data_IF_313573087254
#
_entry.id   IF_313573087254
#
_cell.length_a   1.000
_cell.length_b   1.000
_cell.length_c   1.000
_cell.angle_alpha   90.00
_cell.angle_beta   90.00
_cell.angle_gamma   90.00
#
_symmetry.space_group_name_H-M   'P 1'
#
loop_
_entity.id
_entity.type
_entity.pdbx_description
1 polymer ?
#
# COMPACT_ATOMS: atom_id res chain seq x y z
N UNK A 1 5.34 -50.59 0.99
CA UNK A 1 4.65 -49.41 0.51
C UNK A 1 5.32 -48.71 -0.19
N UNK A 2 4.62 -48.61 -1.23
CA UNK A 2 5.21 -47.58 -2.32
C UNK A 2 4.81 -46.52 -2.21
N UNK A 3 5.18 -45.22 -2.07
CA UNK A 3 4.63 -43.88 -2.47
C UNK A 3 4.99 -43.35 -3.60
N UNK A 4 3.73 -43.44 -4.33
CA UNK A 4 3.45 -42.38 -4.97
C UNK A 4 4.01 -40.87 -5.02
N UNK A 5 5.10 -40.60 -5.78
CA UNK A 5 5.53 -38.66 -5.46
C UNK A 5 4.65 -38.33 -6.61
N UNK A 6 3.28 -37.64 -6.52
CA UNK A 6 2.73 -36.69 -7.05
C UNK A 6 4.18 -36.02 -7.58
N UNK A 7 3.93 -35.45 -9.36
CA UNK A 7 4.12 -34.47 -10.00
C UNK A 7 4.13 -33.06 -9.33
N UNK A 8 5.12 -32.61 -9.44
CA UNK A 8 5.23 -30.88 -8.48
C UNK A 8 3.68 -29.93 -9.47
N UNK A 9 3.64 -30.32 -10.47
CA UNK A 9 2.08 -29.36 -11.00
C UNK A 9 0.74 -30.28 -9.86
N UNK A 10 0.46 -31.28 -9.65
CA UNK A 10 -0.54 -31.95 -9.21
C UNK A 10 -0.55 -32.15 -7.80
N UNK A 11 0.78 -31.73 -7.30
CA UNK A 11 0.63 -30.79 -6.04
C UNK A 11 0.44 -29.62 -5.48
N UNK A 12 0.75 -28.79 -6.80
CA UNK A 12 0.46 -27.10 -6.43
C UNK A 12 -1.03 -27.29 -6.74
N UNK A 13 -1.60 -27.97 -7.59
CA UNK A 13 -3.15 -27.97 -8.22
C UNK A 13 -3.82 -28.15 -6.72
N UNK A 14 -3.47 -29.41 -5.82
CA UNK A 14 -3.52 -29.98 -4.76
C UNK A 14 -3.57 -28.92 -3.53
N UNK A 15 -2.56 -28.40 -3.28
CA UNK A 15 -2.46 -27.38 -2.57
C UNK A 15 -2.67 -25.52 -2.67
N UNK A 16 -3.27 -25.50 -4.09
CA UNK A 16 -3.88 -23.94 -4.72
C UNK A 16 -5.33 -24.26 -3.84
N UNK A 17 -6.24 -25.52 -4.23
CA UNK A 17 -7.42 -26.39 -3.92
C UNK A 17 -7.35 -25.84 -2.55
N UNK A 18 -6.80 -27.29 -1.58
CA UNK A 18 -6.85 -26.41 -0.29
C UNK A 18 -6.43 -25.54 0.39
N UNK A 19 -6.09 -24.13 -0.95
CA UNK A 19 -5.91 -22.97 -0.22
C UNK A 19 -7.10 -21.94 -0.66
N UNK A 20 -8.15 -22.80 -1.39
CA UNK A 20 -9.09 -22.24 -2.44
C UNK A 20 -8.50 -20.65 -2.70
N UNK A 21 -7.34 -21.41 -3.84
CA UNK A 21 -7.04 -20.42 -4.87
C UNK A 21 -7.04 -21.10 -5.93
N UNK A 22 -8.16 -20.16 -6.89
CA UNK A 22 -8.70 -20.80 -8.02
C UNK A 22 -7.56 -21.56 -8.90
N UNK A 23 -7.30 -22.93 -9.44
CA UNK A 23 -6.16 -23.58 -10.07
C UNK A 23 -5.73 -22.59 -11.46
N UNK A 24 -4.60 -21.96 -10.88
CA UNK A 24 -4.18 -20.63 -12.01
C UNK A 24 -3.60 -21.02 -13.11
N UNK A 25 -3.11 -22.50 -13.60
CA UNK A 25 -2.73 -22.43 -14.81
C UNK A 25 -0.97 -22.74 -14.48
N UNK A 26 -0.47 -23.23 -15.78
CA UNK A 26 1.47 -23.11 -15.48
C UNK A 26 2.15 -22.09 -15.35
N UNK A 27 1.55 -20.25 -15.19
CA UNK A 27 2.35 -19.73 -15.24
C UNK A 27 1.83 -19.11 -13.90
N UNK A 28 1.36 -19.80 -13.04
CA UNK A 28 0.62 -19.01 -11.64
C UNK A 28 1.11 -20.15 -10.02
N UNK A 29 2.08 -21.04 -10.49
CA UNK A 29 2.65 -21.82 -9.57
C UNK A 29 3.47 -20.40 -8.50
N UNK A 30 3.47 -19.15 -8.80
CA UNK A 30 4.39 -18.15 -8.43
C UNK A 30 3.91 -16.58 -8.28
N UNK A 31 2.00 -16.92 -8.42
CA UNK A 31 1.56 -15.23 -7.73
C UNK A 31 1.73 -15.53 -6.42
N UNK A 32 1.27 -13.49 -6.27
CA UNK A 32 1.59 -13.23 -4.86
C UNK A 32 0.40 -13.35 -4.31
N UNK A 33 -0.59 -14.14 -4.98
CA UNK A 33 -1.88 -14.37 -4.33
C UNK A 33 -2.02 -15.76 -4.03
N UNK A 34 -1.31 -16.46 -4.19
CA UNK A 34 -0.73 -17.36 -3.67
C UNK A 34 -0.07 -17.54 -2.42
N UNK A 35 1.34 -17.10 -3.02
CA UNK A 35 1.79 -16.60 -1.27
C UNK A 35 1.15 -15.93 -0.44
N UNK A 36 0.13 -15.06 -0.41
CA UNK A 36 -0.16 -14.77 0.72
C UNK A 36 -1.33 -15.80 1.12
N UNK A 37 -2.18 -16.53 0.35
CA UNK A 37 -2.83 -17.72 1.00
C UNK A 37 -1.95 -18.71 1.67
N UNK A 38 -0.54 -19.03 1.59
CA UNK A 38 0.09 -19.38 2.16
C UNK A 38 0.91 -19.13 3.60
N UNK A 39 0.86 -17.75 3.46
CA UNK A 39 1.06 -17.00 4.78
C UNK A 39 0.01 -17.00 5.20
N UNK A 40 -1.59 -16.68 5.39
CA UNK A 40 -2.52 -16.84 5.98
C UNK A 40 -3.12 -18.20 6.93
N UNK A 41 -2.83 -19.52 5.90
CA UNK A 41 -2.59 -20.59 6.72
C UNK A 41 -1.38 -21.10 7.58
N UNK A 42 -0.88 -20.35 7.29
CA UNK A 42 0.29 -20.40 8.47
C UNK A 42 0.45 -19.58 9.37
N UNK A 43 0.03 -17.95 9.22
CA UNK A 43 -0.46 -17.50 10.67
C UNK A 43 -2.18 -18.24 11.30
N UNK A 44 -2.69 -19.25 10.92
CA UNK A 44 -3.34 -19.61 11.83
C UNK A 44 -3.20 -20.66 12.11
N UNK A 45 -2.29 -20.94 11.99
CA UNK A 45 -1.29 -22.52 12.30
C UNK A 45 -0.15 -22.05 13.57
N UNK A 46 0.29 -20.92 13.45
CA UNK A 46 1.60 -20.43 14.46
C UNK A 46 1.47 -18.92 15.49
N UNK A 47 0.27 -18.18 14.47
CA UNK A 47 -0.13 -17.07 15.11
C UNK A 47 -0.45 -16.96 16.70
N UNK A 48 -0.06 -16.71 17.71
CA UNK A 48 0.34 -15.39 18.06
C UNK A 48 2.00 -16.00 17.95
N UNK A 49 3.08 -15.59 16.88
CA UNK A 49 4.36 -15.76 16.91
C UNK A 49 4.79 -13.99 16.31
N UNK A 50 6.32 -14.43 16.08
CA UNK A 50 7.52 -12.84 15.60
C UNK A 50 7.27 -13.16 14.19
N UNK A 51 7.11 -11.93 13.42
CA UNK A 51 7.35 -11.99 11.98
C UNK A 51 8.52 -12.70 11.17
N UNK A 52 9.93 -13.13 11.65
CA UNK A 52 10.74 -14.08 11.14
C UNK A 52 9.90 -15.63 11.71
N UNK A 53 8.98 -15.74 11.85
CA UNK A 53 8.63 -16.89 12.34
C UNK A 53 7.59 -17.65 11.35
N UNK A 54 6.81 -16.91 11.04
CA UNK A 54 5.81 -17.07 10.45
C UNK A 54 6.52 -16.71 8.92
N UNK A 55 7.11 -16.07 8.92
CA UNK A 55 8.04 -15.77 7.56
C UNK A 55 8.71 -17.00 6.81
N UNK A 56 9.66 -17.58 8.18
CA UNK A 56 10.11 -19.09 8.04
C UNK A 56 9.21 -20.31 7.60
N UNK A 57 8.23 -20.11 8.09
CA UNK A 57 7.12 -21.13 8.17
C UNK A 57 6.54 -21.27 6.96
N UNK A 58 6.15 -20.16 6.10
CA UNK A 58 5.73 -19.62 4.94
C UNK A 58 6.64 -20.50 3.62
N UNK A 59 7.96 -19.96 3.77
CA UNK A 59 9.34 -20.16 2.79
C UNK A 59 9.81 -21.39 2.81
N UNK A 60 9.09 -22.48 4.55
CA UNK A 60 9.66 -23.69 4.35
C UNK A 60 8.83 -24.64 3.56
N UNK A 61 7.64 -24.00 3.56
CA UNK A 61 6.25 -24.98 2.55
C UNK A 61 6.16 -24.62 1.62
N UNK A 62 6.76 -23.38 0.82
CA UNK A 62 7.07 -23.32 0.01
C UNK A 62 8.49 -23.45 -1.00
N UNK A 63 9.49 -24.09 -0.37
CA UNK A 63 10.61 -24.51 -0.63
C UNK A 63 11.02 -25.31 -2.19
N UNK A 64 9.87 -25.79 -2.40
CA UNK A 64 9.63 -27.31 -2.95
C UNK A 64 9.06 -26.71 -4.82
N UNK A 65 8.58 -25.16 -4.71
CA UNK A 65 7.60 -24.86 -6.04
C UNK A 65 8.65 -23.47 -6.70
N UNK A 66 9.41 -23.42 -5.60
CA UNK A 66 10.16 -21.83 -6.14
C UNK A 66 11.80 -22.66 -6.92
N UNK A 67 12.65 -21.72 -7.45
CA UNK A 67 13.66 -21.98 -8.16
C UNK A 67 14.81 -22.05 -6.84
N UNK A 68 14.18 -20.88 -6.12
CA UNK A 68 15.66 -19.89 -5.65
C UNK A 68 14.97 -19.25 -4.30
N UNK A 69 15.30 -19.80 -3.06
CA UNK A 69 15.49 -19.45 -2.03
C UNK A 69 15.13 -17.93 -1.71
N UNK A 70 16.23 -17.40 -2.58
CA UNK A 70 16.38 -15.94 -1.63
C UNK A 70 15.22 -14.97 -2.79
N UNK A 71 14.52 -15.30 -3.84
CA UNK A 71 13.60 -14.77 -4.69
C UNK A 71 12.13 -15.09 -3.63
N UNK A 72 12.26 -16.39 -3.17
CA UNK A 72 10.84 -16.83 -2.20
C UNK A 72 11.09 -16.28 -1.44
N UNK A 73 12.39 -15.80 -0.42
CA UNK A 73 12.04 -15.17 0.90
C UNK A 73 11.32 -13.67 0.67
N UNK A 74 12.04 -13.14 -0.81
CA UNK A 74 11.82 -11.64 -0.87
C UNK A 74 10.09 -11.39 -1.27
N UNK A 75 10.08 -12.73 -2.11
CA UNK A 75 7.98 -12.68 -1.86
C UNK A 75 7.41 -12.85 -1.12
N UNK A 76 7.79 -13.35 0.16
CA UNK A 76 7.39 -13.74 1.48
C UNK A 76 7.30 -13.01 2.00
N UNK A 77 8.21 -11.99 2.08
CA UNK A 77 8.52 -10.72 2.87
C UNK A 77 7.95 -9.96 2.26
N UNK A 78 7.38 -9.18 1.43
CA UNK A 78 6.65 -8.54 0.13
C UNK A 78 5.55 -8.82 0.43
N UNK A 79 4.55 -9.97 0.55
CA UNK A 79 3.14 -10.51 0.66
C UNK A 79 2.83 -10.45 2.36
N UNK A 80 3.99 -10.57 3.20
CA UNK A 80 3.60 -10.62 4.92
C UNK A 80 3.58 -9.06 5.09
N UNK A 81 4.39 -7.77 4.31
CA UNK A 81 3.80 -6.70 3.93
C UNK A 81 2.44 -6.05 3.86
N UNK A 82 2.15 -6.52 2.87
CA UNK A 82 0.93 -6.59 1.83
C UNK A 82 -0.14 -7.14 2.89
N UNK A 83 -0.09 -8.10 3.24
CA UNK A 83 -1.13 -8.65 4.66
C UNK A 83 -1.24 -7.62 5.39
N UNK A 84 -0.28 -7.09 6.21
CA UNK A 84 0.07 -6.33 7.54
C UNK A 84 -1.05 -4.85 6.85
N UNK A 85 -0.49 -4.18 5.45
CA UNK A 85 -1.05 -3.30 5.09
C UNK A 85 -2.35 -2.86 4.66
N UNK A 86 -2.84 -4.31 4.34
CA UNK A 86 -4.41 -4.26 4.36
C UNK A 86 -5.07 -5.10 5.31
N UNK A 87 -4.35 -5.38 6.15
CA UNK A 87 -5.18 -5.71 7.82
C UNK A 87 -6.07 -7.13 7.78
N UNK A 88 -5.45 -8.34 7.01
CA UNK A 88 -5.10 -9.63 7.52
C UNK A 88 -4.33 -10.24 8.60
N UNK A 89 -3.78 -9.05 8.80
CA UNK A 89 -3.02 -9.66 9.90
C UNK A 89 -2.19 -8.41 10.26
N UNK A 90 -1.91 -8.77 12.08
CA UNK A 90 -1.68 -7.70 13.06
C UNK A 90 -0.43 -7.78 13.57
N UNK A 91 0.25 -6.23 13.74
CA UNK A 91 1.69 -6.53 14.66
C UNK A 91 1.04 -5.63 15.59
N UNK A 92 1.56 -6.46 17.07
CA UNK A 92 0.92 -5.96 18.27
C UNK A 92 2.04 -5.79 19.37
N UNK A 93 2.14 -4.58 19.81
CA UNK A 93 2.95 -4.65 20.95
C UNK A 93 2.56 -5.74 22.02
N UNK A 94 4.35 -6.41 22.50
CA UNK A 94 3.80 -7.08 23.98
C UNK A 94 5.04 -6.69 24.64
N UNK A 95 4.60 -6.16 26.08
CA UNK A 95 6.18 -5.82 26.71
C UNK A 95 6.68 -7.26 26.78
N UNK A 96 8.10 -7.12 27.18
CA UNK A 96 9.18 -8.10 27.49
C UNK A 96 9.42 -7.72 28.75
N UNK A 97 9.15 -8.87 30.78
CA UNK A 97 8.96 -8.72 31.29
C UNK A 97 10.78 -8.22 31.44
N UNK A 98 10.75 -7.65 32.13
CA UNK A 98 12.00 -7.05 32.67
C UNK A 98 13.21 -6.30 31.92
N UNK A 99 13.00 -5.52 31.10
CA UNK A 99 13.59 -4.72 29.62
C UNK A 99 13.04 -3.60 29.30
N UNK A 100 12.20 -3.38 29.78
CA UNK A 100 11.08 -1.69 29.64
C UNK A 100 11.15 -1.92 27.96
N UNK A 101 11.26 -2.74 26.94
CA UNK A 101 11.14 -2.92 25.86
C UNK A 101 9.82 -3.68 25.40
N UNK A 102 9.34 -3.61 24.21
CA UNK A 102 8.30 -4.09 23.79
C UNK A 102 8.84 -4.65 22.39
N UNK A 103 8.76 -6.09 22.36
CA UNK A 103 8.49 -6.89 21.18
C UNK A 103 7.30 -7.02 20.20
N UNK A 104 7.32 -7.31 19.24
CA UNK A 104 6.11 -7.09 18.29
C UNK A 104 5.98 -8.49 17.88
N UNK A 105 4.18 -8.97 17.86
CA UNK A 105 3.75 -10.06 17.49
C UNK A 105 2.83 -10.19 16.78
N UNK A 106 3.40 -11.27 15.76
CA UNK A 106 1.98 -11.10 14.48
C UNK A 106 0.89 -12.00 15.21
N UNK A 107 -0.73 -11.64 14.84
CA UNK A 107 -1.84 -11.88 14.72
C UNK A 107 -2.43 -11.85 13.57
N UNK A 108 -3.18 -12.76 13.46
CA UNK A 108 -4.48 -13.30 12.11
C UNK A 108 -5.54 -12.06 12.87
N UNK A 109 -5.76 -10.94 11.81
CA UNK A 109 -7.21 -10.05 11.96
C UNK A 109 -8.09 -10.70 11.87
N UNK A 110 -9.31 -10.21 12.84
CA UNK A 110 -10.75 -10.81 12.50
C UNK A 110 -11.21 -10.50 11.22
N UNK A 111 -12.32 -11.39 10.87
CA UNK A 111 -12.76 -11.49 9.56
C UNK A 111 -13.75 -10.04 9.61
N UNK A 112 -13.74 -9.29 8.32
CA UNK A 112 -14.21 -8.21 7.70
C UNK A 112 -14.72 -8.29 6.41
N UNK A 113 -15.45 -6.94 5.86
CA UNK A 113 -15.80 -6.63 5.06
C UNK A 113 -15.73 -5.36 4.77
N UNK A 114 -15.19 -4.83 3.65
CA UNK A 114 -15.44 -3.55 2.81
C UNK A 114 -16.10 -3.61 1.40
N UNK A 115 -17.05 -2.84 1.65
CA UNK A 115 -17.75 -2.46 0.21
C UNK A 115 -17.31 -1.54 -0.68
N UNK A 116 -17.44 -2.03 -1.66
CA UNK A 116 -16.49 -1.25 -3.21
C UNK A 116 -17.90 -1.16 -4.23
N UNK A 117 -18.94 0.29 -3.85
CA UNK A 117 -19.88 -0.18 -4.49
C UNK A 117 -20.94 -0.49 -4.17
N UNK A 118 -21.50 -1.17 -4.14
CA UNK A 118 -23.58 -1.65 -4.55
C UNK A 118 -23.03 -2.55 -4.12
N UNK A 119 -22.43 -3.75 -5.25
CA UNK A 119 -22.85 -4.88 -5.06
C UNK A 119 -20.80 -5.68 -5.54
N UNK A 120 -20.12 -5.09 -4.56
CA UNK A 120 -18.48 -5.81 -4.70
C UNK A 120 -18.16 -5.10 -2.75
N UNK A 121 -17.50 -6.36 -2.97
CA UNK A 121 -16.60 -5.75 -1.79
C UNK A 121 -15.21 -6.75 -1.46
N UNK A 122 -13.97 -6.22 -0.42
CA UNK A 122 -13.13 -6.73 0.07
C UNK A 122 -13.21 -7.63 1.37
N UNK A 123 -12.80 -8.83 1.19
CA UNK A 123 -12.76 -9.51 2.29
C UNK A 123 -11.47 -9.34 2.82
N UNK A 124 -11.20 -9.02 4.34
CA UNK A 124 -10.78 -8.98 5.34
C UNK A 124 -10.34 -10.04 6.22
N UNK A 125 -9.23 -9.86 6.86
CA UNK A 125 -8.99 -10.84 8.46
C UNK A 125 -8.88 -12.30 8.14
N UNK A 126 -8.91 -13.38 8.73
CA UNK A 126 -8.94 -14.32 8.94
C UNK A 126 -9.68 -15.41 10.02
N UNK A 127 -10.64 -16.44 9.62
CA UNK A 127 -11.13 -17.09 10.67
C UNK A 127 -10.51 -18.02 11.66
N UNK A 128 -11.25 -18.65 12.57
CA UNK A 128 -10.36 -19.30 13.69
C UNK A 128 -9.63 -20.13 12.87
N UNK A 129 -9.86 -21.28 12.21
CA UNK A 129 -10.50 -22.66 11.69
C UNK A 129 -9.95 -22.72 10.30
N UNK A 130 -10.22 -21.84 9.63
CA UNK A 130 -10.40 -21.46 7.80
C UNK A 130 -9.96 -20.23 7.68
N UNK A 131 -9.27 -19.81 6.48
CA UNK A 131 -8.82 -18.60 5.95
C UNK A 131 -10.05 -17.80 5.86
N UNK A 132 -11.05 -18.31 5.15
CA UNK A 132 -12.40 -17.47 4.70
C UNK A 132 -13.46 -18.21 5.19
N UNK A 133 -13.85 -18.13 6.42
CA UNK A 133 -15.08 -18.89 6.51
C UNK A 133 -16.74 -18.57 6.12
N UNK A 134 -16.65 -19.12 4.71
CA UNK A 134 -17.82 -18.31 4.05
C UNK A 134 -18.38 -19.88 3.52
N UNK A 135 -19.22 -20.46 3.07
CA UNK A 135 -19.58 -21.17 2.25
C UNK A 135 -19.14 -21.89 1.07
N UNK A 136 -19.08 -23.01 0.84
CA UNK A 136 -18.00 -23.22 -0.45
C UNK A 136 -18.60 -22.59 -1.82
N UNK A 137 -20.09 -22.41 -1.96
CA UNK A 137 -20.53 -21.63 -3.00
C UNK A 137 -20.51 -20.43 -3.06
N UNK A 138 -20.09 -19.54 -2.16
CA UNK A 138 -19.16 -18.36 -2.50
C UNK A 138 -18.16 -18.25 -2.34
N UNK A 139 -17.44 -18.99 -1.65
CA UNK A 139 -15.52 -18.87 -1.73
C UNK A 139 -15.24 -19.81 -2.89
N UNK A 140 -16.15 -20.29 -3.73
CA UNK A 140 -15.78 -20.38 -5.25
C UNK A 140 -15.80 -19.60 -6.20
N UNK A 141 -16.52 -18.25 -5.61
CA UNK A 141 -16.54 -17.38 -6.49
C UNK A 141 -15.64 -15.82 -5.77
N UNK A 142 -15.11 -16.67 -4.50
CA UNK A 142 -13.39 -15.01 -4.18
C UNK A 142 -12.50 -15.40 -5.55
N UNK A 143 -12.32 -13.95 -6.37
CA UNK A 143 -11.14 -13.67 -7.04
C UNK A 143 -9.85 -13.14 -6.16
N UNK A 144 -8.68 -13.41 -6.07
CA UNK A 144 -7.47 -13.09 -6.10
C UNK A 144 -7.06 -11.78 -6.23
N UNK A 145 -6.30 -11.07 -6.00
CA UNK A 145 -5.71 -10.20 -6.89
C UNK A 145 -4.43 -9.52 -6.07
N UNK A 146 -3.10 -10.22 -6.27
CA UNK A 146 -1.85 -9.68 -5.12
C UNK A 146 -2.61 -10.44 -3.53
N UNK A 147 -2.75 -9.34 -2.75
CA UNK A 147 -2.60 -9.74 -1.35
C UNK A 147 -4.96 -9.76 -1.42
N UNK A 148 -4.91 -9.01 -1.97
CA UNK A 148 -6.56 -8.52 -1.61
C UNK A 148 -7.61 -9.88 -2.14
N UNK A 149 -8.87 -10.33 -1.95
CA UNK A 149 -9.73 -10.77 -1.81
C UNK A 149 -10.85 -10.25 -2.17
N UNK A 150 -11.66 -10.09 -3.41
CA UNK A 150 -12.85 -9.79 -3.81
C UNK A 150 -13.71 -10.47 -3.70
N UNK A 151 -15.65 -10.21 -3.29
CA UNK A 151 -16.21 -11.21 -3.41
C UNK A 151 -17.46 -9.73 -3.88
N UNK A 152 -17.57 -10.37 -5.58
CA UNK A 152 -19.03 -9.52 -6.54
C UNK A 152 -20.22 -10.50 -5.74
N UNK A 153 -21.46 -9.36 -6.03
CA UNK A 153 -22.45 -10.00 -5.80
C UNK A 153 -22.92 -10.97 -6.84
N UNK A 154 -24.22 -11.46 -6.39
CA UNK A 154 -24.94 -12.42 -7.28
C UNK A 154 -26.28 -11.52 -7.73
N UNK A 155 -26.24 -10.68 -7.31
CA UNK A 155 -27.49 -9.69 -7.81
C UNK A 155 -29.08 -9.79 -7.47
N UNK A 156 -29.11 -10.94 -6.22
CA UNK A 156 -29.81 -11.88 -5.65
C UNK A 156 -30.53 -11.37 -4.02
N UNK A 157 -28.48 -11.25 -3.31
CA UNK A 157 -29.28 -10.45 -1.92
C UNK A 157 -28.55 -9.80 -1.32
N UNK A 158 -28.22 -8.79 -0.64
CA UNK A 158 -27.94 -7.87 -0.53
C UNK A 158 -26.09 -8.38 0.62
N UNK A 159 -25.42 -7.87 -0.41
CA UNK A 159 -24.21 -8.49 -0.21
C UNK A 159 -23.48 -8.32 1.36
N UNK A 160 -23.62 -6.89 1.51
CA UNK A 160 -23.35 -6.46 3.04
C UNK A 160 -23.82 -7.06 4.10
N UNK A 161 -25.04 -7.91 4.00
CA UNK A 161 -26.32 -8.29 5.00
C UNK A 161 -25.68 -9.48 5.50
N UNK A 162 -25.54 -10.17 3.97
CA UNK A 162 -25.03 -11.99 3.83
C UNK A 162 -23.52 -11.61 4.18
N UNK A 163 -22.78 -11.16 4.36
CA UNK A 163 -21.50 -11.14 4.92
C UNK A 163 -21.56 -10.88 6.30
N UNK A 164 -21.75 -9.82 6.53
CA UNK A 164 -22.29 -9.85 8.08
C UNK A 164 -22.88 -10.57 8.95
N UNK A 165 -23.91 -11.42 8.50
CA UNK A 165 -24.46 -12.90 9.07
C UNK A 165 -23.61 -14.11 9.28
N UNK A 166 -22.71 -14.23 8.19
CA UNK A 166 -21.60 -14.88 8.25
C UNK A 166 -20.59 -14.73 9.02
N UNK A 167 -20.22 -13.59 9.48
CA UNK A 167 -19.12 -13.36 10.57
C UNK A 167 -18.38 -12.57 9.68
N UNK A 168 -18.43 -11.34 9.11
CA UNK A 168 -17.36 -10.23 8.43
C UNK A 168 -18.37 -9.46 8.44
N UNK A 169 -18.34 -8.94 9.63
CA UNK A 169 -18.83 -7.34 10.15
C UNK A 169 -17.89 -6.35 9.11
N UNK A 170 -18.73 -5.18 8.54
CA UNK A 170 -18.37 -3.98 7.38
C UNK A 170 -18.03 -3.57 8.69
N UNK A 171 -16.56 -2.74 7.99
CA UNK A 171 -15.69 -2.02 8.05
C UNK A 171 -15.63 -0.95 7.06
N UNK A 172 -16.00 0.40 7.49
CA UNK A 172 -15.23 1.85 7.00
C UNK A 172 -14.15 2.06 5.72
N UNK A 173 -14.26 1.86 4.20
CA UNK A 173 -13.41 1.82 3.50
C UNK A 173 -12.11 2.93 3.95
N UNK A 174 -12.75 4.33 4.20
CA UNK A 174 -11.88 5.26 5.17
C UNK A 174 -11.20 5.07 5.92
N UNK A 175 -11.69 4.63 6.91
CA UNK A 175 -10.97 4.06 8.29
C UNK A 175 -10.36 3.08 7.98
N UNK A 176 -10.11 2.02 7.00
CA UNK A 176 -9.45 1.04 7.12
C UNK A 176 -8.07 0.93 6.15
N UNK A 177 -7.89 2.06 5.32
CA UNK A 177 -7.39 2.70 4.59
C UNK A 177 -6.21 3.97 5.30
N UNK A 178 -6.92 4.15 6.31
CA UNK A 178 -6.42 5.37 6.73
C UNK A 178 -6.40 6.63 5.56
N UNK A 179 -7.58 6.48 5.20
CA UNK A 179 -7.14 8.18 4.18
C UNK A 179 -7.35 9.00 4.96
N UNK A 180 -7.00 10.04 4.68
CA UNK A 180 -6.55 11.39 4.72
C UNK A 180 -7.83 11.85 4.58
N UNK A 181 -8.74 13.17 5.61
CA UNK A 181 -9.69 13.73 5.72
C UNK A 181 -9.67 14.66 4.31
N UNK A 182 -10.58 15.06 3.25
CA UNK A 182 -10.77 15.47 2.29
C UNK A 182 -10.44 17.16 3.05
N UNK A 183 -9.29 18.15 2.56
CA UNK A 183 -8.92 19.46 3.20
C UNK A 183 -8.42 19.94 2.00
N UNK A 184 -8.11 21.48 2.01
CA UNK A 184 -7.61 22.00 0.71
C UNK A 184 -6.19 22.05 1.13
N UNK A 185 -4.96 22.28 -0.01
CA UNK A 185 -3.82 22.44 0.10
C UNK A 185 -3.11 23.43 1.21
N UNK A 186 -3.78 24.34 1.26
CA UNK A 186 -3.77 25.34 1.94
C UNK A 186 -4.07 25.04 3.72
N UNK A 187 -4.92 24.55 4.26
CA UNK A 187 -5.03 24.17 5.13
C UNK A 187 -4.53 23.04 5.69
N UNK A 188 -3.25 21.97 4.84
CA UNK A 188 -2.61 20.56 5.16
C UNK A 188 -1.44 21.30 5.33
N UNK A 189 -1.24 22.14 4.40
CA UNK A 189 0.44 22.45 4.09
C UNK A 189 0.93 23.46 5.61
N UNK A 190 -0.25 24.61 6.13
CA UNK A 190 0.06 25.40 7.01
C UNK A 190 0.30 25.02 8.21
N UNK A 191 -0.79 23.55 8.54
CA UNK A 191 0.49 22.69 9.71
C UNK A 191 1.92 22.42 9.93
N UNK A 192 2.35 22.06 8.44
CA UNK A 192 4.04 21.75 8.09
C UNK A 192 4.67 23.09 8.38
N UNK A 193 4.05 24.30 7.90
CA UNK A 193 5.01 25.44 7.97
C UNK A 193 4.48 26.06 9.62
N UNK A 194 3.65 25.81 9.92
CA UNK A 194 4.11 25.92 11.41
C UNK A 194 4.97 25.60 12.44
N UNK A 195 5.20 24.34 12.12
CA UNK A 195 6.19 23.28 12.77
C UNK A 195 7.01 23.43 12.66
N UNK A 196 7.47 23.84 11.21
CA UNK A 196 8.98 24.39 10.64
C UNK A 196 9.15 25.72 11.29
N UNK A 197 8.33 26.71 11.40
CA UNK A 197 8.55 27.94 11.95
C UNK A 197 8.57 27.80 13.29
N UNK A 198 8.36 26.82 14.09
CA UNK A 198 8.60 26.51 15.08
C UNK A 198 10.09 26.14 15.42
N UNK A 199 10.76 25.69 14.62
CA UNK A 199 11.88 24.80 14.97
C UNK A 199 13.01 26.40 15.29
N UNK A 200 13.67 26.07 15.88
CA UNK A 200 15.51 26.59 15.99
C UNK A 200 15.78 26.54 14.43
N UNK A 201 17.11 27.69 14.78
CA UNK A 201 17.83 28.01 13.33
C UNK A 201 19.20 26.51 13.07
N UNK A 202 18.18 26.24 11.64
CA UNK A 202 19.54 25.38 11.09
C UNK A 202 21.18 25.41 10.96
N UNK A 203 21.79 24.92 10.88
CA UNK A 203 23.12 24.98 10.34
C UNK A 203 23.18 24.71 9.43
N UNK A 204 24.58 25.00 8.80
CA UNK A 204 24.43 24.10 6.72
C UNK A 204 24.23 22.54 7.46
N UNK A 205 24.07 22.28 6.15
CA UNK A 205 23.89 20.31 6.07
C UNK A 205 24.50 20.43 4.59
N UNK A 206 25.73 19.73 4.50
CA UNK A 206 26.24 19.20 3.68
C UNK A 206 25.32 18.33 2.93
N UNK A 207 25.13 18.11 1.63
CA UNK A 207 24.19 16.93 1.14
C UNK A 207 23.21 17.12 0.39
N UNK A 208 22.29 18.24 1.44
CA UNK A 208 21.30 19.05 1.30
C UNK A 208 20.70 18.75 -0.13
N UNK A 209 19.37 18.13 -0.43
CA UNK A 209 18.52 18.28 -1.88
C UNK A 209 17.34 18.50 -1.72
N UNK A 210 16.84 19.69 -2.59
CA UNK A 210 15.16 19.95 -2.33
C UNK A 210 14.39 20.07 -4.08
N UNK A 211 13.34 19.46 -3.42
CA UNK A 211 12.55 19.22 -4.68
C UNK A 211 11.80 20.99 -5.02
N UNK A 212 12.30 20.90 -6.50
CA UNK A 212 11.80 22.33 -7.03
C UNK A 212 10.21 22.25 -7.45
N UNK A 213 9.69 23.36 -7.26
CA UNK A 213 8.39 24.07 -7.12
C UNK A 213 8.46 24.65 -8.71
N UNK A 214 9.78 24.97 -9.10
CA UNK A 214 9.56 25.39 -10.71
C UNK A 214 10.00 24.45 -11.76
N UNK A 215 9.98 23.65 -11.25
CA UNK A 215 10.58 22.27 -12.42
C UNK A 215 9.29 21.76 -12.99
N UNK A 216 9.60 20.65 -14.06
CA UNK A 216 8.27 20.50 -14.44
C UNK A 216 7.91 19.40 -13.64
N UNK A 217 6.13 19.15 -13.04
CA UNK A 217 5.60 17.74 -12.31
C UNK A 217 5.35 16.66 -13.28
N UNK A 218 5.81 16.96 -14.74
CA UNK A 218 5.75 15.58 -16.14
C UNK A 218 7.15 15.04 -15.43
N UNK A 219 8.29 14.89 -14.69
CA UNK A 219 9.56 14.18 -14.74
C UNK A 219 9.81 14.79 -13.08
N UNK A 220 9.29 13.89 -12.26
CA UNK A 220 9.65 13.73 -11.05
C UNK A 220 11.12 13.94 -10.48
N UNK A 221 12.19 13.17 -11.00
CA UNK A 221 13.64 12.75 -10.58
C UNK A 221 14.14 14.04 -11.27
N UNK A 222 13.66 15.01 -12.54
CA UNK A 222 14.36 16.27 -12.81
C UNK A 222 14.27 17.51 -11.79
N UNK A 223 13.05 16.70 -10.52
CA UNK A 223 12.77 18.17 -9.94
C UNK A 223 13.44 18.16 -8.99
N UNK A 224 14.20 16.82 -8.48
CA UNK A 224 15.55 17.24 -7.37
C UNK A 224 16.85 18.05 -7.45
N UNK A 225 16.83 18.95 -7.21
CA UNK A 225 18.21 20.13 -7.35
C UNK A 225 18.64 20.40 -6.11
N UNK A 226 20.04 21.08 -6.27
CA UNK A 226 20.87 21.32 -5.07
C UNK A 226 20.05 22.77 -4.58
N UNK A 227 19.93 23.14 -3.44
CA UNK A 227 19.61 24.29 -3.01
C UNK A 227 19.98 26.04 -3.32
N UNK A 228 21.26 25.93 -4.12
CA UNK A 228 22.28 26.89 -4.86
C UNK A 228 21.49 28.09 -4.34
N UNK A 229 20.76 28.58 -5.11
CA UNK A 229 20.08 30.17 -5.06
C UNK A 229 18.70 30.35 -4.40
N UNK A 230 18.06 29.20 -3.85
CA UNK A 230 16.51 29.11 -4.09
C UNK A 230 16.15 29.91 -2.23
N UNK A 231 15.39 30.58 -2.16
CA UNK A 231 14.50 30.99 -0.92
C UNK A 231 12.98 30.46 -1.11
N UNK A 232 12.92 30.60 -0.01
CA UNK A 232 11.88 29.85 0.33
C UNK A 232 11.54 28.41 1.19
N UNK A 233 10.83 27.61 1.19
CA UNK A 233 9.91 26.82 2.11
C UNK A 233 10.12 25.32 1.17
N UNK A 234 11.00 23.87 1.19
CA UNK A 234 10.53 23.06 0.21
C UNK A 234 10.36 21.83 0.90
N UNK A 235 10.01 20.77 0.30
CA UNK A 235 10.56 19.46 0.19
C UNK A 235 11.81 18.79 0.23
N UNK A 236 12.58 18.38 1.40
CA UNK A 236 14.00 17.83 0.99
C UNK A 236 14.23 16.90 1.49
N UNK A 237 15.41 16.15 1.14
CA UNK A 237 16.55 15.14 0.95
C UNK A 237 17.45 15.71 2.26
N UNK A 238 17.87 15.08 3.18
CA UNK A 238 19.64 15.42 4.05
C UNK A 238 19.85 13.97 3.94
N UNK A 239 21.24 13.84 4.27
CA UNK A 239 22.17 12.40 4.12
C UNK A 239 22.38 12.47 6.07
N UNK A 240 22.18 10.90 6.43
CA UNK A 240 22.40 10.97 7.28
C UNK A 240 23.66 9.63 7.41
N UNK A 241 24.11 9.50 8.45
CA UNK A 241 25.33 8.62 9.02
C UNK A 241 25.20 7.34 8.09
N UNK A 242 23.96 6.45 8.62
CA UNK A 242 23.70 5.56 7.97
C UNK A 242 22.07 5.18 7.49
N UNK A 243 21.74 4.31 6.79
CA UNK A 243 20.79 4.20 5.88
C UNK A 243 20.36 5.13 5.02
N UNK A 244 19.11 5.00 4.61
CA UNK A 244 18.38 5.97 3.49
C UNK A 244 18.37 7.46 4.18
N UNK A 245 18.72 8.60 2.96
CA UNK A 245 18.69 9.92 3.18
C UNK A 245 17.31 9.95 3.87
N UNK A 246 17.41 11.02 4.70
CA UNK A 246 16.11 11.41 5.78
C UNK A 246 15.17 12.69 5.21
N UNK A 247 13.60 12.44 5.14
CA UNK A 247 12.83 13.30 4.45
C UNK A 247 12.81 14.24 5.64
N UNK A 248 12.94 15.48 5.03
CA UNK A 248 12.65 16.68 5.62
C UNK A 248 12.15 17.91 4.95
N UNK A 249 11.58 18.94 5.69
CA UNK A 249 11.07 20.17 5.13
C UNK A 249 11.93 21.35 5.46
N UNK A 250 12.51 22.37 4.62
CA UNK A 250 13.18 23.36 5.03
C UNK A 250 12.92 24.47 4.45
N UNK A 251 13.48 25.62 5.33
CA UNK A 251 13.36 27.06 5.24
C UNK A 251 14.72 26.93 4.42
N UNK A 252 14.80 28.14 3.47
CA UNK A 252 16.25 28.60 2.68
C UNK A 252 15.78 30.00 2.64
N UNK A 253 16.94 30.72 3.02
CA UNK A 253 17.49 31.83 2.04
C UNK A 253 18.94 31.92 1.48
N UNK A 254 18.75 32.25 0.42
CA UNK A 254 20.23 32.40 -0.98
C UNK A 254 20.68 31.24 -0.61
N UNK A 255 19.88 30.09 -0.78
CA UNK A 255 20.36 28.55 -1.05
C UNK A 255 20.72 28.09 0.55
N UNK A 256 20.67 29.08 1.73
CA UNK A 256 21.64 28.34 2.63
C UNK A 256 20.08 27.86 4.05
N UNK A 257 20.47 26.94 4.54
CA UNK A 257 19.30 26.30 5.44
C UNK A 257 19.02 27.75 6.76
N UNK A 258 17.91 28.24 7.00
CA UNK A 258 17.63 28.91 7.99
C UNK A 258 16.96 27.90 8.95
N UNK A 259 15.89 26.97 8.39
CA UNK A 259 15.04 26.59 9.41
C UNK A 259 15.28 24.56 9.01
N UNK A 260 15.13 23.58 9.46
CA UNK A 260 14.82 22.25 9.01
C UNK A 260 13.71 21.55 9.69
N UNK A 261 12.82 21.03 9.44
CA UNK A 261 12.25 20.18 10.42
C UNK A 261 12.57 18.41 9.52
N UNK A 262 12.93 17.33 10.39
CA UNK A 262 13.15 15.85 9.83
C UNK A 262 11.20 15.85 9.62
N UNK A 263 10.79 15.33 8.45
CA UNK A 263 9.50 14.18 8.54
C UNK A 263 9.55 13.30 9.89
N UNK A 264 9.32 13.19 10.61
CA UNK A 264 9.46 11.93 11.32
C UNK A 264 7.70 12.07 11.72
N UNK A 265 7.72 10.31 12.02
CA UNK A 265 6.56 9.65 12.42
C UNK A 265 6.37 9.09 13.90
N UNK A 266 6.08 9.77 14.63
CA UNK A 266 5.84 9.83 15.71
C UNK A 266 4.32 9.22 16.11
N UNK A 267 4.08 8.04 16.90
CA UNK A 267 3.19 7.41 16.92
C UNK A 267 2.21 6.82 15.72
N UNK A 268 2.35 7.27 14.59
CA UNK A 268 1.31 6.58 13.65
C UNK A 268 1.79 6.45 12.06
N UNK A 269 1.93 5.12 12.20
CA UNK A 269 2.79 4.24 11.18
C UNK A 269 2.63 5.25 9.69
N UNK A 270 2.79 6.25 9.26
CA UNK A 270 2.74 7.04 8.17
C UNK A 270 4.72 7.22 7.83
N UNK A 271 4.60 6.51 6.64
CA UNK A 271 5.82 6.42 6.28
C UNK A 271 6.48 8.12 6.44
N UNK A 272 7.47 8.45 6.11
CA UNK A 272 7.93 9.75 6.03
C UNK A 272 8.00 10.12 4.25
N UNK A 273 8.10 9.90 4.06
CA UNK A 273 7.65 9.71 2.31
C UNK A 273 6.43 10.33 1.67
N UNK A 274 5.38 9.60 2.09
CA UNK A 274 3.81 9.51 2.18
C UNK A 274 3.49 10.98 2.44
N UNK A 275 4.38 11.84 3.94
CA UNK A 275 3.88 12.95 3.91
C UNK A 275 4.73 13.82 3.13
N UNK A 276 5.99 13.40 2.60
CA UNK A 276 6.67 14.32 2.31
C UNK A 276 5.97 14.61 0.75
N UNK A 277 5.59 13.59 -0.24
CA UNK A 277 5.10 13.80 -1.31
C UNK A 277 3.80 14.53 -1.06
N UNK A 278 3.06 14.26 0.26
CA UNK A 278 1.73 15.11 0.12
C UNK A 278 1.85 16.31 -0.06
N UNK A 279 2.94 16.65 0.71
CA UNK A 279 3.49 18.41 1.26
C UNK A 279 3.35 18.96 0.29
N UNK A 280 4.43 18.71 -0.80
CA UNK A 280 5.49 18.48 -1.97
C UNK A 280 3.52 18.82 -3.13
N UNK A 281 2.40 17.78 -3.71
CA UNK A 281 1.62 17.99 -4.04
C UNK A 281 0.29 19.32 -3.91
N UNK A 282 0.22 19.39 -2.08
CA UNK A 282 -0.38 20.70 -1.93
C UNK A 282 0.69 22.10 -2.02
N UNK A 283 1.99 21.80 -1.94
CA UNK A 283 3.11 23.16 -2.68
C UNK A 283 2.92 23.15 -4.00
N UNK A 284 2.86 22.33 -4.64
CA UNK A 284 2.48 22.14 -6.10
C UNK A 284 0.84 23.01 -6.94
N UNK A 285 -0.37 22.55 -5.76
CA UNK A 285 -1.28 23.15 -6.23
C UNK A 285 -1.43 24.41 -6.01
N UNK A 286 -0.80 24.53 -4.77
CA UNK A 286 -0.96 26.42 -4.38
C UNK A 286 -0.04 27.57 -5.31
N UNK A 287 1.61 26.40 -6.30
CA UNK A 287 1.85 27.38 -7.04
C UNK A 287 1.60 27.35 -7.98
N UNK A 288 0.44 26.87 -8.32
CA UNK A 288 -0.37 27.02 -9.19
C UNK A 288 -0.39 25.84 -10.80
N UNK A 289 0.52 24.84 -10.31
CA UNK A 289 1.53 23.85 -10.89
C UNK A 289 1.08 22.51 -10.97
N UNK A 290 -0.12 22.04 -9.99
CA UNK A 290 -0.49 20.83 -9.43
C UNK A 290 -0.30 19.57 -10.90
N UNK A 291 0.24 18.82 -9.48
CA UNK A 291 0.93 17.49 -10.67
C UNK A 291 -0.60 16.71 -11.28
N UNK A 292 0.05 16.12 -11.99
CA UNK A 292 -0.96 15.60 -12.97
C UNK A 292 -1.39 14.38 -13.30
N UNK A 293 -2.00 13.61 -13.68
CA UNK A 293 -1.97 12.44 -13.92
C UNK A 293 -3.13 12.09 -15.32
N UNK A 294 -2.90 11.03 -16.16
CA UNK A 294 -3.66 10.96 -17.58
C UNK A 294 -4.89 10.02 -17.51
N UNK A 295 -5.42 9.94 -17.96
CA UNK A 295 -6.48 8.92 -17.83
C UNK A 295 -6.32 8.15 -19.60
N UNK A 296 -6.17 7.09 -20.01
CA UNK A 296 -6.32 6.35 -20.93
C UNK A 296 -7.65 5.36 -21.30
N UNK A 297 -8.24 5.75 -21.42
CA UNK A 297 -9.53 5.10 -22.08
C UNK A 297 -9.82 4.06 -23.68
N UNK A 298 -9.81 2.55 -22.89
CA UNK A 298 -9.71 1.46 -23.91
C UNK A 298 -11.82 0.60 -23.39
N UNK A 299 -12.33 0.01 -24.43
CA UNK A 299 -13.50 -0.34 -24.72
C UNK A 299 -13.49 -0.91 -23.31
N UNK A 300 -12.80 -1.57 -22.48
CA UNK A 300 -13.07 -2.05 -21.69
C UNK A 300 -12.43 -2.00 -20.10
N UNK A 301 -11.76 -1.20 -20.58
CA UNK A 301 -10.48 -0.98 -19.27
C UNK A 301 -9.89 0.69 -19.31
N UNK A 302 -10.08 1.53 -18.14
CA UNK A 302 -9.60 2.84 -17.88
C UNK A 302 -8.38 2.45 -17.12
N UNK A 303 -7.19 3.07 -17.98
CA UNK A 303 -5.81 3.27 -17.30
C UNK A 303 -5.61 4.57 -16.58
N UNK A 304 -5.50 4.79 -15.25
CA UNK A 304 -4.91 6.07 -14.47
C UNK A 304 -3.29 5.76 -14.29
N UNK A 305 -2.60 6.41 -14.89
CA UNK A 305 -1.17 6.52 -15.55
C UNK A 305 -0.43 7.92 -14.84
N UNK A 306 0.39 7.92 -13.47
CA UNK A 306 0.96 9.00 -12.83
C UNK A 306 2.28 8.92 -13.30
N UNK A 307 2.67 10.65 -13.00
CA UNK A 307 4.02 10.67 -13.53
C UNK A 307 4.86 11.51 -12.24
N UNK A 308 4.34 11.12 -11.02
CA UNK A 308 4.65 11.56 -9.89
C UNK A 308 4.59 10.65 -8.65
N UNK A 309 5.67 10.14 -7.64
CA UNK A 309 5.35 9.42 -6.95
C UNK A 309 3.49 9.74 -6.38
N UNK A 310 2.79 8.23 -5.61
CA UNK A 310 2.01 8.48 -4.39
C UNK A 310 2.38 8.19 -3.55
N UNK A 311 1.94 8.51 -2.23
CA UNK A 311 1.62 8.27 -1.10
C UNK A 311 1.23 6.72 -1.09
N UNK A 312 1.37 5.65 0.07
CA UNK A 312 1.15 4.41 -0.25
C UNK A 312 -0.22 4.05 0.11
N UNK A 313 -0.69 4.78 0.72
CA UNK A 313 -2.42 4.71 1.35
C UNK A 313 -3.13 5.10 -0.34
N UNK A 314 -2.56 5.92 -1.24
CA UNK A 314 -3.20 6.36 -2.32
C UNK A 314 -3.24 5.50 -3.67
N UNK A 315 -1.69 4.67 -2.93
CA UNK A 315 -1.68 3.38 -3.93
C UNK A 315 -2.47 2.42 -3.35
N UNK A 316 -2.50 2.47 -2.15
CA UNK A 316 -3.44 1.31 -1.55
C UNK A 316 -5.40 1.48 -2.17
N UNK A 317 -5.48 2.57 -1.95
CA UNK A 317 -6.90 3.02 -2.77
C UNK A 317 -7.04 2.91 -3.55
N UNK A 318 -6.42 2.60 -4.88
CA UNK A 318 -6.50 2.45 -6.29
C UNK A 318 -6.38 1.38 -6.59
N UNK A 319 -5.63 0.29 -5.70
CA UNK A 319 -5.60 -1.23 -5.79
C UNK A 319 -6.81 -1.60 -5.26
N UNK A 320 -7.87 -1.10 -4.61
CA UNK A 320 -8.76 -1.41 -4.12
C UNK A 320 -10.25 -1.40 -5.67
N UNK A 321 -9.76 0.03 -6.01
CA UNK A 321 -10.53 -0.07 -7.17
C UNK A 321 -9.94 -0.65 -8.71
N UNK A 322 -8.97 -1.52 -8.56
CA UNK A 322 -8.07 -1.96 -10.05
C UNK A 322 -7.15 -2.60 -9.53
N UNK A 323 -6.23 -2.70 -10.24
CA UNK A 323 -5.08 -3.27 -10.53
C UNK A 323 -4.14 -2.34 -10.97
N UNK A 324 -2.86 -2.98 -10.26
CA UNK A 324 -1.70 -2.30 -11.34
C UNK A 324 -1.43 -2.86 -12.79
N UNK A 325 -1.28 -1.91 -13.39
CA UNK A 325 -0.91 -1.83 -14.80
C UNK A 325 0.50 -1.44 -15.41
N UNK A 326 1.10 -2.44 -15.94
CA UNK A 326 2.58 -1.66 -16.17
C UNK A 326 2.20 -0.68 -17.95
N UNK A 327 2.44 0.33 -17.80
CA UNK A 327 2.15 1.41 -19.26
C UNK A 327 3.67 2.17 -19.55
N UNK A 328 3.61 2.53 -20.95
CA UNK A 328 5.36 3.63 -20.95
C UNK A 328 5.29 4.83 -20.65
N UNK A 329 6.28 5.46 -20.19
CA UNK A 329 6.41 6.57 -20.51
C UNK A 329 5.14 7.55 -18.87
N UNK A 330 5.07 6.16 -18.29
CA UNK A 330 4.78 6.91 -16.76
C UNK A 330 5.77 6.50 -15.39
N UNK A 331 5.13 6.62 -14.26
CA UNK A 331 5.82 6.10 -12.90
C UNK A 331 5.28 4.79 -12.57
N UNK A 332 4.22 4.97 -12.56
CA UNK A 332 3.08 4.16 -12.51
C UNK A 332 1.86 4.08 -12.87
N UNK A 333 1.06 2.69 -13.01
CA UNK A 333 -0.07 2.99 -13.75
C UNK A 333 -1.18 2.38 -13.53
N UNK A 334 -2.43 2.25 -13.11
CA UNK A 334 -3.93 1.58 -12.56
C UNK A 334 -4.50 1.47 -13.24
N UNK A 335 -5.12 -0.17 -14.12
CA UNK A 335 -6.51 -0.09 -14.71
C UNK A 335 -7.96 -0.75 -13.65
N UNK A 336 -8.56 0.56 -14.26
CA UNK A 336 -9.70 0.73 -13.21
C UNK A 336 -11.14 0.00 -14.08
N UNK A 337 -11.56 -0.25 -13.56
CA UNK A 337 -12.71 -0.43 -14.67
C UNK A 337 -14.01 1.00 -14.62
N UNK A 338 -14.25 1.37 -15.77
CA UNK A 338 -15.24 2.62 -16.26
C UNK A 338 -16.25 2.89 -15.16
N UNK A 339 -17.24 2.00 -14.36
CA UNK A 339 -18.21 2.30 -13.07
C UNK A 339 -16.83 2.86 -11.83
N UNK A 340 -16.25 2.59 -12.07
CA UNK A 340 -15.12 3.02 -10.78
C UNK A 340 -13.96 4.47 -11.21
N UNK A 341 -14.44 4.67 -12.21
CA UNK A 341 -13.50 6.23 -12.28
C UNK A 341 -13.98 7.34 -12.08
N UNK A 342 -15.43 7.40 -12.06
CA UNK A 342 -15.67 8.17 -11.28
C UNK A 342 -15.13 8.82 -10.05
N UNK A 343 -15.40 7.95 -8.60
CA UNK A 343 -14.70 7.88 -7.68
C UNK A 343 -13.08 7.92 -7.38
N UNK A 344 -12.32 6.99 -8.52
CA UNK A 344 -11.11 7.76 -8.72
C UNK A 344 -10.48 8.68 -8.39
N UNK A 345 -11.39 9.38 -9.74
CA UNK A 345 -11.26 11.03 -10.10
C UNK A 345 -11.13 11.69 -8.85
N UNK A 346 -12.50 11.52 -8.56
CA UNK A 346 -12.95 12.32 -7.20
C UNK A 346 -11.90 12.35 -6.03
N UNK A 347 -11.57 10.98 -5.52
CA UNK A 347 -10.35 10.92 -4.83
C UNK A 347 -9.31 11.56 -4.98
N UNK A 348 -8.96 11.26 -6.26
CA UNK A 348 -7.24 12.22 -6.55
C UNK A 348 -7.22 13.33 -6.41
N UNK A 349 -8.17 14.20 -6.94
CA UNK A 349 -9.09 15.68 -7.05
C UNK A 349 -9.01 16.41 -5.73
N UNK A 350 -9.75 15.26 -4.40
CA UNK A 350 -10.01 16.07 -3.06
C UNK A 350 -8.87 15.63 -2.34
N UNK A 351 -8.17 14.21 -2.10
CA UNK A 351 -7.45 14.19 -1.47
C UNK A 351 -5.83 14.18 -2.14
N UNK A 352 -5.52 14.71 -2.93
CA UNK A 352 -4.32 14.81 -3.51
C UNK A 352 -4.21 16.09 -4.26
N UNK A 353 -5.26 16.62 -4.30
CA UNK A 353 -5.06 17.95 -5.33
C UNK A 353 -4.41 17.75 -6.72
N UNK A 354 -4.58 16.29 -7.08
CA UNK A 354 -4.14 16.44 -8.84
C UNK A 354 -4.77 16.69 -9.81
N UNK A 355 -4.86 16.84 -10.77
CA UNK A 355 -5.06 17.24 -11.67
C UNK A 355 -4.85 16.46 -13.28
N UNK A 356 -6.09 15.65 -14.03
CA UNK A 356 -6.08 15.44 -15.09
C UNK A 356 -5.71 15.49 -15.81
N UNK A 357 -4.93 15.94 -16.79
CA UNK A 357 -3.65 16.06 -18.56
C UNK A 357 -4.39 15.53 -19.00
N UNK A 358 -4.84 16.17 -20.54
CA UNK A 358 -5.16 15.85 -21.87
C UNK A 358 -3.43 15.80 -22.37
N UNK A 359 -2.92 14.73 -22.45
CA UNK A 359 -1.50 14.69 -23.52
C UNK A 359 -0.47 15.55 -23.32
#
# INVERSE_FOLDING_TARGET
MTFDVLPPKDAFTRIASSLCVPDPGQDAERTVAFVCQVIRRAALAVAPCGRSTLETVAVEALRGFWPDRATLTSMVEQATEELLAYGDLLEMQVPVEGSGRASFVMRAAPPHHVMRGADSCVILGLGNEEITPLPTSTLSRVRHVGALRFLDGDGASDLSTFLAENGFPALDQRGWLRLPRAETPEAFIRVWWDKLAAQDRSGEIDGLRVISVESSVRYYKGRWVQPARLSGRFVARRPQAYGADLWCIVELDGGRPVRLLDVTSAGDLRRPSDIAWRIQMAQDALAGRRQVFRVARNDDTTFVEFLSPLPSWARRRLLVSGSEAQRPRCLMAFATRPDELPNVLDFLKNCLWLEETTH
#
